data_IF_489217953917
#
_entry.id   IF_489217953917
#
_cell.length_a   1.000
_cell.length_b   1.000
_cell.length_c   1.000
_cell.angle_alpha   90.00
_cell.angle_beta   90.00
_cell.angle_gamma   90.00
#
_symmetry.space_group_name_H-M   'P 1'
#
loop_
_entity.id
_entity.type
_entity.pdbx_description
1 polymer ?
#
# COMPACT_ATOMS: atom_id res chain seq x y z
N UNK A 1 -10.79 -35.00 27.50
CA UNK A 1 -12.34 -34.66 26.96
C UNK A 1 -12.70 -33.62 26.27
N UNK A 2 -12.65 -33.11 25.64
CA UNK A 2 -12.81 -31.51 24.73
C UNK A 2 -14.31 -31.91 23.95
N UNK A 3 -15.10 -30.61 24.65
CA UNK A 3 -16.32 -31.00 24.41
C UNK A 3 -16.39 -30.23 23.20
N UNK A 4 -16.96 -30.76 22.17
CA UNK A 4 -17.26 -30.17 20.63
C UNK A 4 -18.58 -29.31 20.89
N UNK A 5 -17.73 -27.89 20.51
CA UNK A 5 -18.67 -26.86 20.95
C UNK A 5 -19.60 -26.77 18.88
N UNK A 6 -21.05 -27.06 19.75
CA UNK A 6 -21.86 -27.19 18.54
C UNK A 6 -22.31 -25.87 18.05
N UNK A 7 -21.74 -24.83 18.11
CA UNK A 7 -21.87 -23.14 17.41
C UNK A 7 -20.91 -23.24 16.52
N UNK A 8 -20.96 -22.66 15.17
CA UNK A 8 -20.43 -22.33 14.32
C UNK A 8 -19.47 -21.33 14.70
N UNK A 9 -18.19 -21.96 14.14
CA UNK A 9 -16.92 -21.52 14.77
C UNK A 9 -16.68 -20.30 13.93
N UNK A 10 -15.92 -19.50 14.47
CA UNK A 10 -15.99 -18.32 14.11
C UNK A 10 -14.63 -18.20 13.60
N UNK A 11 -14.19 -17.08 12.39
CA UNK A 11 -13.29 -17.10 11.82
C UNK A 11 -12.69 -16.26 11.86
N UNK A 12 -11.38 -15.54 12.81
CA UNK A 12 -10.76 -14.52 12.31
C UNK A 12 -9.37 -14.66 11.22
N UNK A 13 -9.65 -13.28 10.38
CA UNK A 13 -8.50 -13.20 9.70
C UNK A 13 -7.83 -12.01 10.10
N UNK A 14 -6.23 -12.17 10.11
CA UNK A 14 -5.55 -11.66 10.85
C UNK A 14 -5.08 -11.06 9.96
N UNK A 15 -4.10 -9.44 9.89
CA UNK A 15 -3.90 -9.28 8.69
C UNK A 15 -2.54 -7.75 8.55
N UNK A 16 -1.66 -8.56 8.04
CA UNK A 16 -0.56 -8.12 8.03
C UNK A 16 0.55 -7.31 6.90
N UNK A 17 1.04 -6.32 6.69
CA UNK A 17 1.91 -6.17 5.90
C UNK A 17 0.99 -4.80 5.10
N UNK A 18 1.00 -5.19 3.76
CA UNK A 18 0.29 -4.01 2.83
C UNK A 18 -1.05 -3.53 2.76
N UNK A 19 -1.53 -2.74 1.87
CA UNK A 19 -3.07 -2.45 1.46
C UNK A 19 -3.24 -3.94 0.23
N UNK A 20 -2.11 -4.34 -0.37
CA UNK A 20 -2.54 -5.77 -1.01
C UNK A 20 -3.25 -6.80 -0.20
N UNK A 21 -2.15 -6.65 1.01
CA UNK A 21 -2.45 -7.92 2.01
C UNK A 21 -4.16 -7.66 2.89
N UNK A 22 -4.80 -6.31 2.50
CA UNK A 22 -5.62 -5.68 3.00
C UNK A 22 -6.98 -6.03 2.37
N UNK A 23 -6.64 -5.81 0.56
CA UNK A 23 -7.34 -6.62 -0.46
C UNK A 23 -8.17 -7.70 -0.26
N UNK A 24 -7.06 -8.75 -0.31
CA UNK A 24 -6.79 -10.01 -0.72
C UNK A 24 -7.69 -10.81 0.79
N UNK A 25 -7.62 -10.03 2.41
CA UNK A 25 -8.66 -10.63 3.30
C UNK A 25 -9.57 -10.25 2.62
N UNK A 26 -10.20 -9.12 2.56
CA UNK A 26 -11.76 -8.56 2.33
C UNK A 26 -12.29 -9.62 0.88
N UNK A 27 -11.32 -9.91 0.24
CA UNK A 27 -11.89 -10.80 -0.91
C UNK A 27 -12.60 -12.52 0.20
N UNK A 28 -10.85 -12.98 0.87
CA UNK A 28 -11.30 -14.07 1.67
C UNK A 28 -12.78 -13.77 2.35
N UNK A 29 -12.45 -13.36 2.95
CA UNK A 29 -13.52 -12.90 4.05
C UNK A 29 -14.98 -13.06 3.56
N UNK A 30 -14.99 -11.95 2.64
CA UNK A 30 -16.39 -11.94 1.31
C UNK A 30 -16.58 -14.02 1.07
N UNK A 31 -15.76 -13.77 0.35
CA UNK A 31 -15.84 -15.69 0.10
C UNK A 31 -16.67 -16.67 1.14
N UNK A 32 -15.86 -16.48 2.28
CA UNK A 32 -16.04 -17.20 3.66
C UNK A 32 -17.88 -16.60 4.36
N UNK A 33 -18.33 -15.18 4.01
CA UNK A 33 -19.42 -15.04 4.54
C UNK A 33 -20.52 -15.44 3.66
N UNK A 34 -20.33 -15.33 2.24
CA UNK A 34 -21.10 -16.05 1.27
C UNK A 34 -21.40 -17.37 1.19
N UNK A 35 -20.29 -18.26 1.58
CA UNK A 35 -20.41 -19.72 2.22
C UNK A 35 -21.19 -20.07 3.48
N UNK A 36 -21.77 -18.38 3.89
CA UNK A 36 -22.60 -18.65 5.29
C UNK A 36 -21.53 -19.03 7.02
N UNK A 37 -20.29 -18.99 6.56
CA UNK A 37 -19.30 -19.19 7.79
C UNK A 37 -19.47 -17.69 8.78
N UNK A 38 -19.03 -17.42 9.74
CA UNK A 38 -18.63 -16.25 10.60
C UNK A 38 -17.41 -15.90 10.89
N UNK A 39 -17.46 -14.65 10.21
CA UNK A 39 -16.15 -14.22 9.71
C UNK A 39 -15.64 -12.97 10.64
N UNK A 40 -14.80 -12.94 11.08
CA UNK A 40 -14.11 -11.40 11.95
C UNK A 40 -13.05 -10.79 11.40
N UNK A 41 -12.88 -9.47 11.42
CA UNK A 41 -11.60 -9.35 11.05
C UNK A 41 -10.52 -8.72 12.34
N UNK A 42 -9.46 -9.04 12.62
CA UNK A 42 -8.66 -8.86 13.81
C UNK A 42 -8.97 -8.65 15.36
N UNK A 43 -9.89 -9.77 15.17
CA UNK A 43 -10.65 -10.27 16.91
C UNK A 43 -11.00 -11.14 17.26
N UNK A 44 -11.74 -11.83 18.21
CA UNK A 44 -11.52 -13.35 18.70
C UNK A 44 -12.01 -14.26 17.62
N UNK A 45 -11.38 -15.49 17.50
CA UNK A 45 -12.47 -16.78 16.83
C UNK A 45 -11.47 -17.94 16.91
N UNK A 46 -12.50 -19.18 16.74
CA UNK A 46 -11.60 -20.25 17.24
C UNK A 46 -10.97 -20.75 15.99
N UNK A 47 -11.08 -20.39 14.51
CA UNK A 47 -10.12 -20.55 13.84
C UNK A 47 -9.62 -19.22 13.24
N UNK A 48 -8.15 -19.44 13.55
CA UNK A 48 -7.43 -18.13 12.91
C UNK A 48 -6.60 -18.21 11.10
N UNK A 49 -6.55 -17.62 10.68
CA UNK A 49 -5.84 -17.36 9.04
C UNK A 49 -5.24 -15.67 9.34
N UNK A 50 -4.06 -16.37 9.09
CA UNK A 50 -3.02 -14.59 9.48
C UNK A 50 -2.46 -14.86 7.76
N UNK A 51 -2.66 -13.80 7.50
CA UNK A 51 -2.11 -13.08 5.80
C UNK A 51 -1.04 -11.93 6.13
N UNK A 52 -0.17 -12.98 6.11
CA UNK A 52 1.27 -12.36 6.15
C UNK A 52 2.48 -11.71 5.24
N UNK A 53 3.16 -10.64 5.98
CA UNK A 53 3.89 -9.96 4.93
C UNK A 53 5.20 -10.50 4.62
N UNK A 54 6.01 -10.83 3.90
CA UNK A 54 7.36 -11.47 3.49
C UNK A 54 7.80 -10.32 2.57
N UNK A 55 8.20 -9.43 2.80
CA UNK A 55 8.67 -8.13 2.25
C UNK A 55 9.62 -7.32 3.35
N UNK A 56 10.68 -7.06 3.75
CA UNK A 56 11.21 -6.56 4.61
C UNK A 56 11.59 -6.69 5.96
N UNK A 57 12.66 -6.71 6.72
CA UNK A 57 13.11 -7.84 8.25
C UNK A 57 12.17 -7.34 9.14
N UNK A 58 11.82 -6.62 9.32
CA UNK A 58 11.05 -5.97 10.09
C UNK A 58 9.72 -6.69 10.27
N UNK A 59 8.80 -7.03 8.73
CA UNK A 59 7.50 -7.18 8.43
C UNK A 59 7.61 -8.36 8.76
N UNK A 60 8.68 -9.29 8.12
CA UNK A 60 8.87 -11.18 8.24
C UNK A 60 9.01 -11.24 9.89
N UNK A 61 9.94 -10.08 10.51
CA UNK A 61 9.51 -10.76 12.08
C UNK A 61 8.45 -10.42 12.92
N UNK A 62 7.65 -9.37 12.09
CA UNK A 62 5.95 -9.53 12.81
C UNK A 62 5.33 -10.35 12.54
N UNK A 63 5.22 -10.93 11.09
CA UNK A 63 4.66 -12.04 10.93
C UNK A 63 5.32 -13.04 11.05
N UNK A 64 6.40 -13.39 11.52
CA UNK A 64 7.06 -15.02 12.40
C UNK A 64 6.23 -14.90 13.65
N UNK A 65 6.25 -13.50 14.63
CA UNK A 65 6.01 -13.25 15.91
C UNK A 65 4.15 -13.36 16.29
N UNK A 66 3.81 -13.10 15.55
CA UNK A 66 2.25 -13.19 14.94
C UNK A 66 1.57 -15.03 14.90
N UNK A 67 2.67 -15.70 13.86
CA UNK A 67 1.90 -17.00 13.94
C UNK A 67 2.35 -16.96 15.23
N UNK A 68 3.37 -17.27 15.87
CA UNK A 68 3.94 -18.07 17.25
C UNK A 68 3.21 -17.45 18.27
N UNK A 69 2.56 -16.19 18.47
CA UNK A 69 1.55 -16.43 19.56
C UNK A 69 0.47 -16.67 19.26
N UNK A 70 -0.06 -17.32 17.89
CA UNK A 70 -1.39 -17.75 17.63
C UNK A 70 -1.19 -18.87 17.58
N UNK A 71 -0.02 -19.34 17.14
CA UNK A 71 0.04 -21.43 17.64
C UNK A 71 0.00 -21.41 19.41
N UNK A 72 0.84 -20.42 19.92
CA UNK A 72 1.01 -20.53 21.72
C UNK A 72 -0.98 -20.47 22.16
N UNK A 73 -1.39 -20.23 21.91
CA UNK A 73 -3.08 -19.60 21.73
C UNK A 73 -3.45 -20.82 21.38
N UNK A 74 -3.56 -21.68 20.45
CA UNK A 74 -4.27 -23.03 20.05
C UNK A 74 -3.58 -24.18 20.79
N UNK A 75 -2.26 -24.04 21.23
CA UNK A 75 -1.67 -25.11 22.12
C UNK A 75 -2.26 -24.90 23.83
N UNK A 76 -2.69 -23.40 24.33
CA UNK A 76 -3.52 -23.19 25.25
C UNK A 76 -5.07 -23.47 25.29
N UNK A 77 -5.56 -24.16 23.70
CA UNK A 77 -6.45 -23.95 23.49
C UNK A 77 -7.88 -23.15 23.50
N UNK A 78 -6.63 -21.93 23.24
CA UNK A 78 -7.72 -20.71 23.15
C UNK A 78 -8.08 -20.48 21.64
N UNK A 79 -7.32 -21.10 20.81
CA UNK A 79 -7.37 -21.35 19.21
C UNK A 79 -7.68 -23.01 18.89
N UNK A 80 -8.46 -23.64 18.00
CA UNK A 80 -9.11 -24.90 17.53
C UNK A 80 -7.81 -25.12 16.60
N UNK A 81 -7.80 -23.85 15.30
CA UNK A 81 -7.21 -24.03 14.23
C UNK A 81 -6.14 -22.62 14.02
N UNK A 82 -5.13 -22.73 13.35
CA UNK A 82 -4.22 -21.62 12.74
C UNK A 82 -3.73 -22.26 11.65
N UNK A 83 -4.32 -21.07 10.02
CA UNK A 83 -3.90 -21.44 9.25
C UNK A 83 -3.05 -20.31 8.65
N UNK A 84 -2.07 -20.30 8.15
CA UNK A 84 -1.26 -18.97 7.27
C UNK A 84 -1.43 -19.03 5.88
N UNK A 85 -1.27 -17.76 5.76
CA UNK A 85 -1.63 -17.12 3.87
C UNK A 85 -0.68 -15.81 3.50
N UNK A 86 -0.27 -15.59 2.44
CA UNK A 86 0.23 -14.23 2.14
C UNK A 86 1.72 -14.87 1.72
N UNK A 87 2.39 -13.40 1.76
CA UNK A 87 3.88 -13.45 0.87
C UNK A 87 4.82 -14.27 1.98
N UNK A 88 4.85 -14.02 3.13
CA UNK A 88 5.90 -14.38 4.01
C UNK A 88 5.72 -16.03 3.79
N UNK A 89 4.29 -16.64 3.65
CA UNK A 89 4.22 -18.27 3.58
C UNK A 89 4.30 -18.40 1.89
N UNK A 90 4.27 -17.73 1.10
CA UNK A 90 4.28 -18.18 -0.60
C UNK A 90 6.41 -18.51 -0.51
N UNK A 91 7.12 -17.06 -0.33
CA UNK A 91 8.54 -17.21 -0.40
C UNK A 91 9.33 -18.35 0.70
N UNK A 92 9.03 -18.49 1.66
CA UNK A 92 9.68 -19.37 2.96
C UNK A 92 8.79 -20.45 3.27
N UNK A 93 7.46 -21.69 2.30
CA UNK A 93 7.00 -22.59 3.08
C UNK A 93 7.77 -23.41 3.66
N UNK A 94 8.75 -24.03 2.59
CA UNK A 94 9.66 -24.59 3.19
C UNK A 94 9.73 -24.83 4.61
N UNK A 95 10.51 -23.69 4.87
CA UNK A 95 11.35 -23.13 6.33
C UNK A 95 10.37 -23.39 7.33
N UNK A 96 9.34 -22.06 7.04
CA UNK A 96 8.01 -22.18 7.99
C UNK A 96 7.48 -23.44 8.67
N UNK A 97 7.47 -24.62 7.61
CA UNK A 97 6.36 -25.99 7.60
C UNK A 97 7.87 -26.45 8.80
N UNK A 98 9.21 -26.14 8.38
CA UNK A 98 10.21 -27.20 9.21
C UNK A 98 10.24 -26.72 10.46
N UNK A 99 10.09 -24.89 10.80
CA UNK A 99 10.35 -24.41 12.01
C UNK A 99 9.07 -24.08 13.25
N UNK A 100 7.97 -24.14 12.30
CA UNK A 100 6.56 -23.60 13.01
C UNK A 100 5.57 -24.67 12.45
N UNK A 101 5.89 -26.24 13.16
CA UNK A 101 4.87 -27.25 12.53
C UNK A 101 3.78 -27.60 13.22
N UNK A 102 3.11 -26.73 13.96
CA UNK A 102 2.14 -26.68 14.71
C UNK A 102 1.33 -25.72 14.32
N UNK A 103 1.07 -25.09 13.02
CA UNK A 103 0.52 -24.92 12.00
C UNK A 103 -0.49 -25.16 11.21
N UNK A 104 -2.09 -25.51 11.47
CA UNK A 104 -2.12 -26.42 10.68
C UNK A 104 -2.44 -26.72 9.37
N UNK A 105 -1.77 -25.01 8.78
CA UNK A 105 -1.43 -25.29 7.22
C UNK A 105 -1.04 -23.90 6.67
N UNK A 106 -0.08 -24.42 5.73
CA UNK A 106 0.37 -22.54 4.98
C UNK A 106 0.09 -22.90 3.33
N UNK A 107 -0.12 -21.75 2.92
CA UNK A 107 -1.16 -21.30 2.07
C UNK A 107 0.00 -20.40 1.56
N UNK A 108 -0.27 -20.23 -0.17
CA UNK A 108 0.31 -19.17 -0.76
C UNK A 108 -0.47 -18.03 -0.93
N UNK A 109 0.24 -16.76 -1.70
CA UNK A 109 -0.76 -15.71 -2.22
C UNK A 109 -2.04 -15.97 -3.48
N UNK A 110 -1.29 -16.61 -4.00
CA UNK A 110 -2.77 -17.55 -5.19
C UNK A 110 -3.48 -18.84 -4.43
N UNK A 111 -3.25 -19.08 -3.76
CA UNK A 111 -3.59 -20.58 -2.91
C UNK A 111 -5.60 -20.35 -2.20
N UNK A 112 -5.77 -19.02 -2.73
CA UNK A 112 -7.11 -19.02 -2.21
C UNK A 112 -8.50 -19.91 -2.01
N UNK A 113 -8.68 -20.69 -3.63
CA UNK A 113 -9.58 -21.80 -3.42
C UNK A 113 -9.27 -23.24 -2.23
N UNK A 114 -7.68 -23.42 -2.37
CA UNK A 114 -7.55 -24.16 -1.46
C UNK A 114 -7.49 -23.99 -0.66
N UNK A 115 -7.27 -22.30 0.62
CA UNK A 115 -7.81 -22.39 1.55
C UNK A 115 -8.79 -22.59 2.05
N UNK A 116 -9.59 -22.06 1.32
CA UNK A 116 -11.08 -21.89 1.21
C UNK A 116 -11.75 -23.42 1.81
N UNK A 117 -11.15 -24.33 0.70
CA UNK A 117 -11.51 -25.54 0.73
C UNK A 117 -10.98 -26.29 2.13
N UNK A 118 -10.30 -25.74 2.76
CA UNK A 118 -9.47 -26.35 4.10
C UNK A 118 -10.90 -25.90 5.37
N UNK A 119 -11.07 -24.27 4.89
CA UNK A 119 -12.36 -23.87 5.96
C UNK A 119 -13.54 -24.35 6.00
N UNK A 120 -13.84 -25.29 4.86
CA UNK A 120 -14.95 -25.59 4.01
C UNK A 120 -15.81 -25.07 3.75
N UNK A 121 -15.52 -24.07 2.61
CA UNK A 121 -16.13 -22.86 1.76
C UNK A 121 -15.79 -23.47 0.38
N UNK A 122 -16.57 -23.14 -0.56
CA UNK A 122 -16.16 -23.21 -2.03
C UNK A 122 -16.10 -21.78 -2.67
N UNK A 123 -15.19 -21.49 -3.46
CA UNK A 123 -14.73 -20.35 -4.28
C UNK A 123 -15.99 -20.31 -4.93
N UNK A 124 -16.48 -18.87 -5.06
CA UNK A 124 -17.58 -18.38 -5.61
C UNK A 124 -17.07 -17.43 -6.58
N UNK A 125 -16.98 -18.34 -8.09
CA UNK A 125 -16.64 -17.46 -9.38
C UNK A 125 -18.27 -15.98 -9.21
N UNK A 126 -19.30 -16.12 -9.12
CA UNK A 126 -20.27 -15.19 -9.06
C UNK A 126 -19.78 -13.80 -7.90
N UNK A 127 -18.86 -14.05 -7.27
CA UNK A 127 -18.54 -12.44 -5.86
C UNK A 127 -17.75 -12.35 -6.43
N UNK A 128 -17.02 -12.10 -8.14
CA UNK A 128 -15.58 -11.56 -8.46
C UNK A 128 -16.26 -9.86 -8.25
N UNK A 129 -15.37 -8.69 -7.70
CA UNK A 129 -15.22 -7.79 -7.51
C UNK A 129 -16.33 -7.40 -5.90
N UNK A 130 -16.77 -8.48 -5.08
CA UNK A 130 -17.24 -8.59 -3.97
C UNK A 130 -16.45 -8.37 -2.77
N UNK A 131 -16.45 -7.58 -2.21
CA UNK A 131 -15.76 -7.60 -0.61
C UNK A 131 -15.87 -6.74 0.79
N UNK A 132 -16.06 -7.82 1.54
CA UNK A 132 -16.43 -7.28 3.04
C UNK A 132 -14.54 -6.50 3.26
N UNK A 133 -14.98 -4.88 2.81
CA UNK A 133 -14.15 -4.11 3.09
C UNK A 133 -13.56 -3.91 4.90
N UNK A 134 -12.59 -3.76 5.09
CA UNK A 134 -12.23 -3.97 7.02
C UNK A 134 -12.14 -2.17 6.93
N UNK A 135 -11.79 -1.63 5.87
CA UNK A 135 -10.92 -0.13 6.01
C UNK A 135 -12.42 0.69 6.10
N UNK A 136 -12.54 1.92 6.71
CA UNK A 136 -13.35 3.19 6.80
C UNK A 136 -14.44 3.11 5.52
N UNK A 137 -15.51 2.88 5.36
CA UNK A 137 -16.22 3.13 4.71
C UNK A 137 -15.87 3.91 3.81
N UNK A 138 -15.79 4.79 3.41
CA UNK A 138 -15.55 6.30 2.71
C UNK A 138 -14.57 5.51 1.66
N UNK A 139 -13.52 4.71 1.85
CA UNK A 139 -12.57 4.84 1.07
C UNK A 139 -12.22 3.08 0.71
N UNK A 140 -11.46 2.75 -0.15
CA UNK A 140 -11.48 1.37 -0.73
C UNK A 140 -10.00 0.92 -1.54
N UNK A 141 -9.32 0.73 -1.19
CA UNK A 141 -7.90 0.23 -2.44
C UNK A 141 -8.91 -0.65 -3.20
N UNK A 142 -8.37 -0.30 -4.80
CA UNK A 142 -9.01 -1.10 -5.81
C UNK A 142 -7.68 -1.73 -6.51
N UNK A 143 -7.31 -2.55 -6.29
CA UNK A 143 -5.93 -3.51 -6.86
C UNK A 143 -6.46 -4.26 -8.58
N UNK A 144 -5.70 -3.55 -9.18
CA UNK A 144 -6.21 -3.28 -10.64
C UNK A 144 -5.31 -4.58 -11.25
N UNK A 145 -3.99 -5.01 -11.06
CA UNK A 145 -3.03 -5.60 -11.57
C UNK A 145 -2.97 -6.54 -10.41
N UNK A 146 -2.29 -7.90 -10.44
CA UNK A 146 -0.94 -8.59 -9.28
C UNK A 146 -0.16 -8.92 -10.17
N UNK A 147 1.15 -9.46 -9.17
CA UNK A 147 2.35 -9.69 -9.81
C UNK A 147 3.22 -8.19 -10.48
N UNK A 148 4.20 -8.81 -10.81
CA UNK A 148 5.21 -7.51 -11.23
C UNK A 148 6.08 -8.13 -12.36
N UNK A 149 6.40 -7.74 -13.27
CA UNK A 149 7.49 -8.30 -14.41
C UNK A 149 8.86 -7.49 -14.61
N UNK A 150 8.58 -6.44 -13.55
CA UNK A 150 10.04 -5.70 -13.45
C UNK A 150 11.25 -6.01 -12.57
N UNK A 151 12.05 -6.05 -13.52
CA UNK A 151 13.42 -6.74 -13.36
C UNK A 151 14.37 -6.49 -12.22
N UNK A 152 13.61 -5.59 -11.03
CA UNK A 152 14.18 -4.90 -10.36
C UNK A 152 15.12 -5.75 -9.16
N UNK A 153 16.69 -5.62 -9.39
CA UNK A 153 17.70 -6.26 -8.83
C UNK A 153 16.89 -6.40 -7.01
N UNK A 154 17.01 -5.28 -6.33
CA UNK A 154 16.36 -6.26 -5.12
C UNK A 154 14.71 -6.26 -4.85
N UNK A 155 14.01 -6.52 -5.43
CA UNK A 155 12.72 -6.46 -5.04
C UNK A 155 12.33 -8.16 -5.37
N UNK A 156 12.02 -8.76 -4.07
CA UNK A 156 11.33 -10.25 -3.91
C UNK A 156 9.69 -10.52 -4.77
N UNK A 157 9.38 -9.70 -4.78
CA UNK A 157 7.71 -9.50 -5.35
C UNK A 157 7.78 -10.41 -6.64
N UNK A 158 8.47 -10.77 -7.54
CA UNK A 158 8.34 -11.75 -8.47
C UNK A 158 8.12 -13.18 -7.82
N UNK A 159 9.14 -13.22 -6.65
CA UNK A 159 9.12 -14.90 -6.23
C UNK A 159 7.57 -15.05 -5.44
N UNK A 160 6.94 -14.00 -4.79
CA UNK A 160 5.84 -13.91 -3.58
C UNK A 160 4.24 -13.67 -4.50
N UNK A 161 4.34 -12.95 -5.68
CA UNK A 161 2.79 -12.36 -6.26
C UNK A 161 3.09 -13.20 -7.28
N UNK A 162 4.29 -13.70 -7.95
CA UNK A 162 3.95 -14.15 -9.60
C UNK A 162 4.74 -12.81 -10.82
N UNK A 163 4.51 -13.25 -11.61
CA UNK A 163 4.40 -12.41 -12.86
C UNK A 163 3.09 -11.51 -13.00
N UNK A 164 3.13 -10.56 -14.07
CA UNK A 164 1.67 -9.33 -13.94
C UNK A 164 0.96 -10.06 -14.62
N UNK A 165 -0.44 -9.91 -13.91
CA UNK A 165 -1.53 -10.14 -14.68
C UNK A 165 -2.58 -8.98 -13.86
N UNK A 166 -2.87 -8.15 -14.98
CA UNK A 166 -4.24 -7.57 -15.00
C UNK A 166 -5.54 -7.66 -15.03
N UNK A 167 -6.11 -6.90 -14.11
CA UNK A 167 -7.56 -7.44 -14.25
C UNK A 167 -8.45 -6.44 -15.55
N UNK A 168 -9.36 -6.63 -16.08
CA UNK A 168 -10.43 -6.20 -17.09
C UNK A 168 -10.83 -4.71 -16.53
N UNK A 169 -11.16 -3.39 -17.13
CA UNK A 169 -11.34 -2.20 -17.27
C UNK A 169 -12.89 -2.72 -16.52
N UNK A 170 -14.02 -3.44 -17.55
CA UNK A 170 -15.05 -3.88 -17.15
C UNK A 170 -15.29 -4.57 -15.59
N UNK A 171 -14.24 -5.17 -15.25
CA UNK A 171 -14.50 -5.95 -14.17
C UNK A 171 -14.23 -4.58 -12.77
N UNK A 172 -12.94 -3.87 -12.95
CA UNK A 172 -12.62 -2.58 -11.95
C UNK A 172 -13.91 -1.93 -12.01
N UNK A 173 -14.32 -1.60 -13.17
CA UNK A 173 -15.79 -0.35 -13.54
C UNK A 173 -16.86 -1.00 -11.91
N UNK A 174 -16.91 -2.29 -12.73
CA UNK A 174 -18.24 -3.20 -11.97
C UNK A 174 -17.86 -2.80 -10.38
N UNK A 175 -16.62 -3.53 -9.83
CA UNK A 175 -16.66 -3.80 -8.54
C UNK A 175 -16.32 -2.31 -8.04
N UNK A 176 -15.80 -1.07 -8.53
CA UNK A 176 -15.81 0.41 -8.18
C UNK A 176 -17.36 0.81 -7.95
N UNK A 177 -18.41 0.13 -9.09
CA UNK A 177 -20.05 0.86 -8.83
C UNK A 177 -20.12 0.17 -7.50
N UNK A 178 -19.94 -1.04 -7.07
CA UNK A 178 -20.37 -1.79 -6.29
C UNK A 178 -19.59 -1.49 -4.47
N UNK A 179 -18.75 -0.99 -4.77
CA UNK A 179 -18.29 0.03 -3.42
C UNK A 179 -18.85 1.14 -3.55
N UNK A 180 -18.91 1.85 -4.53
CA UNK A 180 -19.97 3.29 -4.77
C UNK A 180 -21.30 3.17 -3.92
N UNK A 181 -21.75 2.15 -4.15
CA UNK A 181 -23.44 1.59 -3.84
C UNK A 181 -23.46 1.35 -2.05
N UNK A 182 -22.21 0.99 -1.72
CA UNK A 182 -21.93 0.65 0.09
C UNK A 182 -21.24 1.84 0.73
N UNK A 183 -21.36 3.13 -0.12
CA UNK A 183 -20.96 4.67 0.72
C UNK A 183 -19.27 4.78 0.38
N UNK A 184 -18.50 3.93 -0.59
CA UNK A 184 -16.89 4.47 -0.62
C UNK A 184 -16.97 5.96 -1.43
N UNK A 185 -16.12 6.98 -1.41
CA UNK A 185 -16.14 8.19 -2.04
C UNK A 185 -14.94 8.31 -2.72
N UNK A 186 -13.77 6.95 -1.86
CA UNK A 186 -12.37 7.52 -2.52
C UNK A 186 -11.82 5.55 -2.67
N UNK A 187 -11.60 6.03 -3.92
CA UNK A 187 -10.77 5.34 -4.44
C UNK A 187 -9.25 4.81 -4.49
N UNK A 188 -8.60 3.93 -3.84
CA UNK A 188 -7.13 3.80 -3.86
C UNK A 188 -6.80 2.85 -4.88
N UNK A 189 -5.88 3.25 -6.18
CA UNK A 189 -5.72 2.15 -7.02
C UNK A 189 -4.34 1.36 -6.53
N UNK A 190 -4.37 0.22 -6.42
CA UNK A 190 -3.19 -0.52 -5.76
C UNK A 190 -2.76 -1.70 -7.01
N UNK A 191 -1.45 -1.43 -7.51
CA UNK A 191 -0.54 -2.66 -7.99
C UNK A 191 0.73 -3.10 -7.27
N UNK A 192 1.71 -3.65 -8.07
CA UNK A 192 2.62 -3.82 -7.84
C UNK A 192 4.02 -3.00 -8.52
N UNK A 193 3.53 -2.62 -9.60
CA UNK A 193 3.65 -1.63 -10.81
C UNK A 193 2.20 -1.35 -11.44
N UNK A 194 1.80 -0.06 -10.81
CA UNK A 194 0.33 0.50 -11.81
C UNK A 194 0.42 1.34 -13.26
N UNK A 195 1.61 2.07 -13.54
CA UNK A 195 2.00 2.00 -15.00
C UNK A 195 2.02 0.54 -16.11
N UNK A 196 1.95 -0.72 -15.52
CA UNK A 196 2.72 -1.53 -15.90
C UNK A 196 0.49 -2.42 -16.87
N UNK A 197 -0.38 -1.37 -16.27
CA UNK A 197 -1.70 -1.72 -16.37
C UNK A 197 -2.11 -2.41 -17.81
N UNK A 198 -2.98 -3.10 -18.32
CA UNK A 198 -2.96 -3.39 -19.62
C UNK A 198 -2.15 -3.82 -20.55
N UNK A 199 -0.80 -3.81 -20.52
CA UNK A 199 -0.26 -4.51 -21.42
C UNK A 199 0.19 -6.20 -21.69
N UNK A 200 -0.70 -6.98 -20.74
CA UNK A 200 -0.59 -8.54 -20.75
C UNK A 200 -2.29 -8.76 -21.77
N UNK A 201 -3.04 -7.90 -21.32
CA UNK A 201 -4.19 -8.15 -21.61
C UNK A 201 -5.10 -7.27 -23.01
N UNK A 202 -4.31 -5.47 -22.90
CA UNK A 202 -4.63 -5.07 -23.95
C UNK A 202 -3.59 -4.62 -24.80
N UNK A 203 -2.33 -4.98 -24.96
CA UNK A 203 -1.11 -5.05 -25.87
C UNK A 203 -0.81 -3.43 -25.84
N UNK A 204 -1.11 -2.81 -24.60
CA UNK A 204 -0.80 -1.27 -24.36
C UNK A 204 -1.00 -0.98 -22.92
N UNK A 205 -0.25 0.35 -22.57
CA UNK A 205 -0.43 1.09 -21.36
C UNK A 205 -1.75 1.24 -21.14
N UNK A 206 -2.62 1.33 -20.38
CA UNK A 206 -4.42 1.10 -20.60
C UNK A 206 -4.42 2.24 -19.29
N UNK A 207 -3.87 2.27 -17.96
CA UNK A 207 -3.98 3.31 -16.93
C UNK A 207 -4.86 4.06 -16.95
N UNK A 208 -4.56 5.14 -18.19
CA UNK A 208 -5.45 6.41 -18.72
C UNK A 208 -6.83 5.72 -19.29
N UNK A 209 -6.67 5.08 -20.01
CA UNK A 209 -8.57 4.53 -20.23
C UNK A 209 -9.01 4.08 -19.15
N UNK A 210 -8.23 3.20 -17.90
CA UNK A 210 -9.02 2.98 -17.41
C UNK A 210 -9.58 3.94 -16.01
N UNK A 211 -8.85 5.37 -16.33
CA UNK A 211 -9.41 6.38 -14.96
C UNK A 211 -10.07 7.19 -15.85
N UNK A 212 -10.10 7.12 -17.07
CA UNK A 212 -11.62 7.62 -17.76
C UNK A 212 -12.93 6.77 -17.57
N UNK A 213 -12.70 5.79 -17.62
CA UNK A 213 -13.93 4.83 -17.24
C UNK A 213 -14.37 4.97 -15.46
N UNK A 214 -13.30 4.95 -14.88
CA UNK A 214 -14.07 5.46 -13.01
C UNK A 214 -13.99 6.45 -12.43
N UNK A 215 -13.60 7.29 -13.57
CA UNK A 215 -14.22 8.82 -13.38
C UNK A 215 -15.62 8.68 -13.33
N UNK A 216 -16.82 8.25 -14.33
CA UNK A 216 -17.81 7.98 -14.81
C UNK A 216 -18.39 7.22 -13.56
N UNK A 217 -17.89 6.86 -12.47
CA UNK A 217 -18.76 5.90 -11.34
C UNK A 217 -19.23 6.83 -10.28
N UNK A 218 -20.70 6.66 -10.81
CA UNK A 218 -21.19 7.16 -9.69
C UNK A 218 -21.39 7.03 -8.08
N UNK A 219 -20.72 8.57 -7.15
CA UNK A 219 -20.63 8.15 -5.75
C UNK A 219 -19.08 7.99 -5.65
N UNK A 220 -18.03 8.29 -6.70
CA UNK A 220 -17.02 8.44 -6.32
C UNK A 220 -16.81 9.71 -6.86
N UNK A 221 -15.59 10.30 -5.57
CA UNK A 221 -15.31 11.79 -5.73
C UNK A 221 -14.03 11.26 -5.45
N UNK A 222 -12.93 10.94 -4.98
CA UNK A 222 -11.33 10.89 -5.39
C UNK A 222 -11.16 9.68 -5.76
N UNK A 223 -9.81 9.32 -6.71
CA UNK A 223 -9.08 8.33 -7.50
C UNK A 223 -7.76 8.73 -7.30
N UNK A 224 -7.21 7.69 -6.31
CA UNK A 224 -5.88 8.22 -5.85
C UNK A 224 -4.47 6.67 -6.28
N UNK A 225 -4.00 6.94 -7.17
CA UNK A 225 -2.67 6.18 -7.69
C UNK A 225 -1.75 5.90 -6.56
N UNK A 226 -0.98 4.93 -6.55
CA UNK A 226 -0.46 4.42 -5.77
C UNK A 226 0.95 3.37 -7.14
N UNK A 227 2.00 3.47 -6.36
CA UNK A 227 2.89 2.50 -6.62
C UNK A 227 3.33 2.46 -7.92
N UNK A 228 3.07 3.92 -9.20
CA UNK A 228 3.73 3.99 -10.14
C UNK A 228 5.25 3.54 -10.24
N UNK A 229 5.45 3.34 -11.40
CA UNK A 229 6.91 3.28 -11.81
C UNK A 229 7.82 4.42 -13.25
N UNK A 230 8.95 4.80 -12.45
CA UNK A 230 9.32 5.89 -13.50
C UNK A 230 9.71 5.66 -14.82
N UNK A 231 10.01 4.70 -14.92
CA UNK A 231 10.22 3.82 -16.62
C UNK A 231 9.27 3.55 -17.31
N UNK A 232 8.98 4.37 -18.50
CA UNK A 232 7.99 4.11 -19.43
C UNK A 232 6.55 4.33 -18.49
N UNK A 233 6.74 5.67 -17.75
CA UNK A 233 5.18 6.13 -17.18
C UNK A 233 4.43 6.86 -18.12
N UNK A 234 2.89 6.43 -18.82
CA UNK A 234 2.09 6.82 -19.94
C UNK A 234 1.85 8.23 -19.16
N UNK A 235 1.97 9.20 -19.87
CA UNK A 235 1.72 10.31 -19.91
C UNK A 235 0.29 11.12 -20.18
N UNK A 236 -0.45 10.08 -20.68
CA UNK A 236 -1.52 10.70 -20.61
C UNK A 236 -2.30 10.78 -19.48
N UNK A 237 -1.38 9.94 -18.55
CA UNK A 237 -2.20 10.09 -17.15
C UNK A 237 -2.21 11.51 -16.57
N UNK A 238 -0.96 12.21 -16.57
CA UNK A 238 -0.97 13.70 -16.40
C UNK A 238 -1.72 14.46 -16.79
N UNK A 239 -1.73 14.11 -17.96
CA UNK A 239 -3.37 15.27 -18.92
C UNK A 239 -4.82 14.80 -18.02
N UNK A 240 -4.95 13.62 -17.57
CA UNK A 240 -5.93 13.24 -16.95
C UNK A 240 -6.32 13.36 -15.53
N UNK A 241 -4.65 13.53 -14.62
CA UNK A 241 -5.01 13.98 -12.89
C UNK A 241 -5.10 15.75 -13.00
N UNK A 242 -4.69 16.64 -14.36
CA UNK A 242 -4.98 17.60 -14.19
C UNK A 242 -6.01 18.45 -14.73
N UNK A 243 -6.93 17.12 -15.86
CA UNK A 243 -8.40 18.03 -16.26
C UNK A 243 -9.49 17.11 -15.51
N UNK A 244 -9.02 15.92 -14.60
CA UNK A 244 -10.64 15.38 -13.99
C UNK A 244 -10.16 15.47 -12.77
N UNK A 245 -10.88 16.55 -12.26
CA UNK A 245 -11.43 16.59 -10.44
C UNK A 245 -11.72 15.82 -9.73
N UNK A 246 -12.01 14.54 -10.10
CA UNK A 246 -11.97 13.10 -9.19
C UNK A 246 -10.49 12.39 -9.01
N UNK A 247 -9.68 13.08 -10.19
CA UNK A 247 -8.56 12.20 -9.53
C UNK A 247 -7.73 13.18 -9.27
N UNK A 248 -7.12 12.78 -7.71
CA UNK A 248 -6.35 13.36 -7.10
C UNK A 248 -4.86 14.10 -7.59
N UNK A 249 -5.01 15.15 -7.57
CA UNK A 249 -3.40 15.72 -7.59
C UNK A 249 -2.50 15.43 -6.93
N UNK A 250 -1.53 13.92 -7.10
CA UNK A 250 -1.43 12.93 -6.24
C UNK A 250 -0.55 11.72 -7.24
N UNK A 251 0.28 11.84 -6.87
CA UNK A 251 1.05 10.61 -7.71
C UNK A 251 2.00 10.03 -6.34
N UNK A 252 2.35 8.49 -6.02
CA UNK A 252 3.00 7.71 -5.42
C UNK A 252 4.21 7.20 -6.10
N UNK A 253 5.48 7.64 -6.68
CA UNK A 253 6.39 7.07 -7.46
C UNK A 253 7.75 6.69 -6.97
N UNK A 254 7.62 5.27 -6.25
CA UNK A 254 8.92 5.02 -6.16
C UNK A 254 10.30 5.10 -6.61
N UNK A 255 10.95 5.75 -6.35
CA UNK A 255 12.09 6.25 -7.54
C UNK A 255 13.77 5.26 -7.06
N UNK A 256 13.82 4.86 -5.52
CA UNK A 256 14.10 4.35 -5.23
C UNK A 256 16.02 4.96 -4.93
N UNK A 257 16.50 5.62 -5.93
CA UNK A 257 17.55 6.20 -5.97
C UNK A 257 17.54 7.44 -6.87
N UNK A 258 19.12 8.13 -6.78
CA UNK A 258 19.00 9.15 -8.12
C UNK A 258 20.62 8.88 -9.07
N UNK A 259 21.78 8.40 -7.80
CA UNK A 259 22.72 8.20 -8.70
C UNK A 259 22.57 6.97 -10.03
N UNK A 260 23.00 7.17 -11.26
CA UNK A 260 22.91 6.27 -12.52
C UNK A 260 23.74 5.03 -12.18
N UNK A 261 24.73 4.30 -11.63
CA UNK A 261 25.47 3.40 -11.22
C UNK A 261 24.10 2.62 -10.78
N UNK A 262 24.06 2.93 -9.40
CA UNK A 262 23.20 2.25 -8.81
C UNK A 262 21.83 2.20 -9.24
N UNK A 263 21.23 2.95 -9.80
CA UNK A 263 19.97 2.62 -10.73
C UNK A 263 20.31 1.49 -11.73
N UNK A 264 21.10 1.55 -12.03
CA UNK A 264 21.47 0.65 -13.14
C UNK A 264 21.77 -0.74 -12.79
N UNK A 265 22.25 -0.98 -11.61
CA UNK A 265 22.33 -1.92 -10.63
C UNK A 265 21.19 -2.71 -10.03
N UNK A 266 20.53 -1.76 -9.73
CA UNK A 266 19.45 -1.64 -9.05
C UNK A 266 18.37 -2.18 -9.90
N UNK A 267 18.60 -2.01 -11.68
CA UNK A 267 17.51 -2.35 -12.42
C UNK A 267 16.21 -2.03 -13.30
N UNK A 268 16.34 -0.67 -12.91
CA UNK A 268 15.41 0.51 -12.78
C UNK A 268 14.94 1.30 -13.64
N UNK A 269 16.07 1.06 -14.68
CA UNK A 269 15.80 1.33 -16.59
C UNK A 269 15.85 2.91 -16.55
N UNK A 270 16.33 3.66 -15.49
CA UNK A 270 16.58 5.02 -15.64
C UNK A 270 17.68 5.93 -15.28
N UNK A 271 18.05 6.62 -14.90
CA UNK A 271 19.00 7.55 -14.91
C UNK A 271 18.78 8.52 -14.08
N UNK A 272 19.90 9.68 -13.61
CA UNK A 272 20.01 10.95 -12.81
C UNK A 272 18.90 11.71 -13.92
N UNK A 273 19.19 11.80 -14.97
CA UNK A 273 18.70 12.70 -16.35
C UNK A 273 16.91 12.74 -16.76
N UNK A 274 17.24 11.10 -17.09
CA UNK A 274 15.46 10.60 -17.20
C UNK A 274 14.66 10.56 -15.87
N UNK A 275 15.36 10.84 -14.69
CA UNK A 275 14.98 11.14 -13.84
C UNK A 275 14.58 12.27 -12.85
N UNK A 276 14.94 13.29 -13.40
CA UNK A 276 14.51 14.52 -13.44
C UNK A 276 13.63 15.22 -14.54
N UNK A 277 14.37 14.71 -15.98
CA UNK A 277 13.17 14.72 -17.30
C UNK A 277 12.09 14.67 -16.56
N UNK A 278 11.45 13.41 -15.96
CA UNK A 278 10.03 13.25 -15.55
C UNK A 278 9.62 13.84 -14.70
N UNK A 279 10.22 13.92 -13.12
CA UNK A 279 9.75 15.19 -12.56
C UNK A 279 9.34 16.19 -12.68
N UNK A 280 10.59 17.00 -14.17
CA UNK A 280 10.06 18.15 -14.79
C UNK A 280 8.84 18.40 -14.98
N UNK A 281 8.92 17.12 -16.22
CA UNK A 281 7.16 17.14 -16.90
C UNK A 281 6.12 16.74 -15.82
N UNK A 282 6.02 16.12 -14.37
CA UNK A 282 5.04 16.50 -13.79
C UNK A 282 5.16 17.58 -13.01
N UNK A 283 5.79 18.52 -12.77
CA UNK A 283 5.97 19.97 -12.16
C UNK A 283 5.24 20.63 -13.44
N UNK A 284 5.40 20.51 -14.67
CA UNK A 284 5.44 21.11 -16.04
C UNK A 284 3.86 21.13 -16.42
N UNK A 285 3.11 20.20 -16.12
CA UNK A 285 2.09 19.38 -16.78
C UNK A 285 1.04 19.56 -15.84
N UNK A 286 1.01 19.31 -14.65
CA UNK A 286 0.10 19.61 -12.89
C UNK A 286 0.95 19.79 -12.03
N UNK A 287 1.25 21.57 -12.21
CA UNK A 287 1.56 22.17 -11.01
C UNK A 287 1.60 21.78 -10.01
N UNK A 288 0.39 21.66 -9.51
CA UNK A 288 0.08 21.52 -7.84
C UNK A 288 0.18 20.18 -7.58
N UNK A 289 0.89 19.15 -7.96
CA UNK A 289 1.07 17.63 -8.00
C UNK A 289 1.81 17.24 -6.52
N UNK A 290 1.27 17.17 -6.13
CA UNK A 290 1.83 16.27 -4.73
C UNK A 290 2.70 15.08 -5.45
N UNK A 291 4.15 14.84 -5.49
CA UNK A 291 5.29 13.75 -5.33
C UNK A 291 5.12 13.78 -4.32
N UNK A 292 4.90 11.77 -4.47
CA UNK A 292 5.16 10.90 -2.70
C UNK A 292 6.52 9.75 -3.69
N UNK A 293 7.76 9.70 -3.23
CA UNK A 293 8.58 8.88 -3.29
C UNK A 293 9.08 8.04 -2.18
N UNK A 294 10.18 7.45 -2.73
CA UNK A 294 10.13 6.37 -1.41
C UNK A 294 11.95 6.14 -2.08
N UNK A 295 12.51 5.78 -1.14
CA UNK A 295 14.58 6.05 -1.15
C UNK A 295 14.83 4.64 -0.33
N UNK A 296 16.04 3.75 -1.11
CA UNK A 296 16.42 2.89 -0.63
C UNK A 296 18.09 3.13 0.07
N UNK A 297 18.35 3.53 0.84
CA UNK A 297 19.97 3.74 1.08
C UNK A 297 20.54 2.46 1.58
N UNK A 298 22.12 2.44 1.69
CA UNK A 298 22.92 1.36 1.71
C UNK A 298 22.75 -0.06 0.76
N UNK A 299 22.45 0.45 -0.19
CA UNK A 299 22.45 -0.46 -1.66
C UNK A 299 24.06 -0.95 -1.56
N UNK A 300 24.31 -2.25 -2.19
CA UNK A 300 25.78 -2.41 -2.56
C UNK A 300 26.25 -2.07 -3.31
N UNK A 301 27.82 -1.58 -2.77
CA UNK A 301 28.61 -0.36 -3.43
C UNK A 301 28.10 0.98 -3.44
N UNK A 302 27.06 1.70 -2.55
CA UNK A 302 27.02 2.82 -1.79
C UNK A 302 27.98 3.51 -1.04
N UNK A 303 28.88 4.38 -1.74
CA UNK A 303 29.67 5.47 -1.48
C UNK A 303 28.82 6.30 -0.78
N UNK A 304 30.07 6.86 0.21
CA UNK A 304 29.59 8.60 0.19
C UNK A 304 29.78 9.32 -0.20
N UNK A 305 30.41 9.52 -1.44
CA UNK A 305 30.33 10.92 -1.97
C UNK A 305 28.73 10.26 -3.16
N UNK A 306 27.78 9.06 -3.33
CA UNK A 306 26.75 9.09 -3.77
C UNK A 306 25.42 9.00 -2.88
N UNK A 307 26.09 8.78 -1.66
CA UNK A 307 24.94 9.52 -0.78
C UNK A 307 25.07 10.43 -0.67
N UNK A 308 25.77 11.77 -0.53
CA UNK A 308 25.71 13.35 -0.64
C UNK A 308 24.96 12.80 -2.00
N UNK A 309 25.76 12.99 -2.89
CA UNK A 309 24.69 13.35 -4.34
C UNK A 309 23.12 12.77 -4.35
N UNK A 310 22.61 11.92 -3.75
CA UNK A 310 21.50 11.80 -3.12
C UNK A 310 20.85 12.79 -2.33
N UNK A 311 21.54 12.80 -1.14
CA UNK A 311 21.16 14.04 0.10
C UNK A 311 20.64 15.63 -0.73
N UNK A 312 21.89 15.82 -1.58
CA UNK A 312 21.75 17.07 -2.21
C UNK A 312 20.56 17.36 -3.58
N UNK A 313 20.24 16.05 -4.20
CA UNK A 313 19.30 15.95 -5.32
C UNK A 313 17.81 15.50 -4.14
N UNK A 314 17.54 15.25 -3.02
CA UNK A 314 16.55 15.21 -1.99
C UNK A 314 16.23 16.85 -1.81
N UNK A 315 17.04 17.79 -1.46
CA UNK A 315 17.30 19.09 -1.38
C UNK A 315 16.73 19.68 -2.14
N UNK A 316 17.27 19.91 -3.44
CA UNK A 316 16.72 20.78 -5.16
C UNK A 316 15.69 20.03 -4.90
N UNK A 317 14.80 18.48 -5.38
CA UNK A 317 13.76 18.18 -6.03
C UNK A 317 12.71 18.35 -4.46
N UNK A 318 13.10 18.37 -3.56
CA UNK A 318 11.95 19.14 -2.62
C UNK A 318 10.54 18.51 -2.80
N UNK A 319 10.89 17.00 -2.44
CA UNK A 319 9.44 15.96 -3.08
C UNK A 319 8.66 16.44 -1.88
N UNK A 320 7.15 16.36 -1.71
CA UNK A 320 5.74 16.52 -0.73
C UNK A 320 6.16 15.43 0.40
N UNK A 321 6.16 14.25 -0.29
CA UNK A 321 6.27 13.41 0.78
C UNK A 321 7.58 11.94 0.10
N UNK A 322 8.31 11.64 1.36
CA UNK A 322 9.47 10.77 1.23
C UNK A 322 9.32 10.08 2.32
N UNK A 323 9.77 8.48 2.12
CA UNK A 323 10.28 7.75 2.82
C UNK A 323 11.15 7.42 2.45
N UNK A 324 12.10 7.28 3.02
CA UNK A 324 13.45 5.97 3.07
C UNK A 324 13.78 5.49 4.19
N UNK A 325 14.33 4.02 3.36
CA UNK A 325 14.37 2.87 4.31
C UNK A 325 16.51 2.27 3.89
N UNK A 326 16.73 1.66 4.68
CA UNK A 326 17.48 0.92 4.40
C UNK A 326 17.34 -0.14 4.06
N UNK A 327 18.68 -0.70 2.70
CA UNK A 327 18.56 -1.77 1.87
C UNK A 327 18.64 -3.09 2.38
N UNK A 328 17.62 -4.15 2.54
CA UNK A 328 17.71 -5.16 2.90
C UNK A 328 18.13 -6.53 2.03
N UNK A 329 19.09 -7.36 2.17
CA UNK A 329 19.96 -8.20 1.42
C UNK A 329 19.33 -9.26 1.63
N UNK A 330 18.37 -9.27 0.43
CA UNK A 330 17.21 -10.58 0.53
C UNK A 330 17.59 -11.81 -0.17
N UNK A 331 17.57 -13.19 0.07
CA UNK A 331 17.65 -13.87 -0.47
C UNK A 331 17.15 -13.70 -1.63
N UNK A 332 17.64 -14.71 -2.75
CA UNK A 332 17.21 -14.84 -3.94
C UNK A 332 16.67 -13.96 -4.72
N UNK A 333 16.78 -12.69 -4.52
CA UNK A 333 17.16 -11.44 -5.01
C UNK A 333 18.18 -10.95 -6.54
N UNK A 334 18.18 -10.55 -7.22
CA UNK A 334 19.32 -10.13 -8.15
C UNK A 334 20.28 -9.64 -7.51
N UNK A 335 19.97 -8.48 -6.27
CA UNK A 335 21.14 -7.97 -5.86
C UNK A 335 21.50 -8.66 -4.70
N UNK A 336 21.15 -10.28 -4.70
CA UNK A 336 21.49 -10.73 -3.69
C UNK A 336 23.55 -11.70 -4.07
N UNK A 337 22.88 -11.71 -4.86
CA UNK A 337 24.64 -12.02 -5.49
C UNK A 337 25.71 -11.17 -5.62
N UNK A 338 25.41 -9.44 -4.94
CA UNK A 338 26.25 -8.71 -4.63
C UNK A 338 26.70 -8.89 -2.95
N UNK A 339 27.87 -8.05 -2.91
CA UNK A 339 28.54 -8.06 -1.94
C UNK A 339 27.94 -6.98 -1.02
N UNK A 340 27.21 -7.30 0.38
CA UNK A 340 26.79 -6.18 1.20
C UNK A 340 27.74 -5.24 1.68
N UNK A 341 28.03 -4.72 1.13
CA UNK A 341 29.94 -3.82 1.31
C UNK A 341 29.54 -2.67 2.38
N UNK A 342 28.18 -2.21 3.16
CA UNK A 342 27.89 -0.80 3.60
C UNK A 342 27.15 -2.01 5.06
N UNK A 343 27.45 -1.03 6.06
CA UNK A 343 27.12 -1.62 7.37
C UNK A 343 26.55 -1.29 7.55
N UNK A 344 25.23 -1.97 8.88
CA UNK A 344 24.08 -1.25 9.14
C UNK A 344 24.23 -0.04 9.64
N UNK A 345 25.00 0.47 10.51
CA UNK A 345 24.95 1.38 11.41
C UNK A 345 24.98 2.76 9.94
N UNK A 346 25.67 2.67 9.32
CA UNK A 346 25.71 3.46 7.81
C UNK A 346 24.46 3.81 7.57
N UNK A 347 23.71 2.41 7.39
CA UNK A 347 22.53 2.51 6.54
C UNK A 347 21.47 3.20 7.24
N UNK A 348 21.36 2.88 8.66
CA UNK A 348 20.51 3.80 9.76
C UNK A 348 20.97 4.76 9.87
N UNK A 349 22.06 5.74 10.02
CA UNK A 349 22.32 6.87 9.98
C UNK A 349 21.62 7.98 8.85
N UNK A 350 22.27 6.97 7.63
CA UNK A 350 21.96 7.72 5.91
C UNK A 350 20.30 7.79 6.00
N UNK A 351 19.55 6.78 6.86
CA UNK A 351 18.59 6.80 6.52
C UNK A 351 17.71 8.56 7.58
N UNK A 352 18.32 8.44 8.55
CA UNK A 352 18.33 9.88 9.80
C UNK A 352 18.51 10.88 9.21
N UNK A 353 19.53 10.72 8.29
CA UNK A 353 20.15 11.98 7.49
C UNK A 353 18.86 12.52 6.82
N UNK A 354 18.51 11.48 5.85
CA UNK A 354 17.54 11.87 4.49
C UNK A 354 15.91 12.26 5.19
N UNK A 355 15.72 12.21 6.78
CA UNK A 355 14.60 11.81 6.63
C UNK A 355 14.28 13.20 7.70
N UNK A 356 15.71 13.36 8.31
CA UNK A 356 15.80 14.58 9.05
C UNK A 356 15.56 16.07 7.87
N UNK A 357 16.36 15.75 6.59
CA UNK A 357 16.15 16.62 5.62
C UNK A 357 14.59 16.81 5.00
N UNK A 358 13.64 15.40 4.73
CA UNK A 358 12.77 15.76 4.33
C UNK A 358 11.83 16.30 5.26
N UNK A 359 11.86 15.53 7.02
CA UNK A 359 11.20 16.62 7.68
C UNK A 359 11.23 18.01 7.53
N UNK A 360 12.40 18.65 7.24
CA UNK A 360 12.19 20.26 7.39
C UNK A 360 11.80 20.66 5.68
N UNK A 361 12.18 19.63 4.70
CA UNK A 361 10.89 20.67 3.79
C UNK A 361 9.23 20.35 3.91
N UNK A 362 9.13 18.96 4.66
CA UNK A 362 7.80 18.64 4.64
C UNK A 362 7.13 20.03 5.80
N UNK A 363 7.87 20.37 6.46
CA UNK A 363 7.52 21.64 7.58
C UNK A 363 7.33 23.01 6.59
N UNK A 364 8.33 23.00 5.69
CA UNK A 364 8.59 24.29 4.48
C UNK A 364 7.24 24.34 4.16
N UNK A 365 6.96 23.34 3.58
CA UNK A 365 5.99 23.19 2.64
C UNK A 365 4.47 23.34 3.10
N UNK A 366 4.30 22.67 4.39
CA UNK A 366 3.53 23.05 5.10
C UNK A 366 2.78 24.65 5.67
N UNK A 367 3.66 24.78 5.74
CA UNK A 367 3.59 26.31 6.47
C UNK A 367 2.94 27.38 5.29
N UNK A 368 3.42 27.07 4.18
CA UNK A 368 2.66 27.54 2.46
C UNK A 368 1.22 27.57 2.92
N UNK A 369 0.86 26.21 2.67
CA UNK A 369 -0.92 26.04 3.33
C UNK A 369 -1.62 26.88 4.14
N UNK A 370 -0.67 27.35 5.53
CA UNK A 370 -1.80 28.17 6.16
C UNK A 370 -2.33 29.36 5.92
N UNK A 371 -3.36 29.29 6.08
CA UNK A 371 -4.60 30.42 5.45
C UNK A 371 -5.27 29.89 4.27
N UNK A 372 -4.97 29.14 3.81
CA UNK A 372 -6.01 28.42 2.61
C UNK A 372 -6.91 27.50 3.09
N UNK A 373 -7.55 27.07 2.02
CA UNK A 373 -9.16 26.33 2.27
C UNK A 373 -8.67 25.24 1.34
N UNK A 374 -8.90 24.10 1.91
CA UNK A 374 -8.57 22.42 1.40
C UNK A 374 -10.27 21.94 1.33
N UNK A 375 -10.44 21.21 0.68
CA UNK A 375 -11.64 20.12 1.23
C UNK A 375 -10.92 18.73 1.07
N UNK A 376 -11.42 18.67 2.56
CA UNK A 376 -10.72 17.34 3.16
C UNK A 376 -12.00 16.29 3.45
N UNK A 377 -11.52 14.94 3.86
CA UNK A 377 -12.23 13.52 3.93
C UNK A 377 -11.61 12.88 5.64
N UNK A 378 -12.52 12.79 5.99
CA UNK A 378 -12.58 12.80 7.71
C UNK A 378 -12.73 11.50 7.93
N UNK A 379 -11.60 10.53 8.44
CA UNK A 379 -11.20 8.96 8.50
C UNK A 379 -11.80 8.65 9.79
N UNK A 380 -11.46 9.44 10.76
CA UNK A 380 -11.37 9.02 12.12
C UNK A 380 -12.00 10.09 12.86
N UNK A 381 -12.24 9.84 14.32
CA UNK A 381 -12.42 10.74 15.39
C UNK A 381 -11.12 10.31 16.42
N UNK A 382 -10.18 10.95 17.47
CA UNK A 382 -8.90 10.58 17.71
C UNK A 382 -9.18 11.82 18.64
N UNK A 383 -9.39 11.54 20.30
CA UNK A 383 -9.41 12.27 20.95
C UNK A 383 -9.95 13.42 20.53
N UNK A 384 -9.44 14.26 20.85
CA UNK A 384 -10.27 15.82 20.78
C UNK A 384 -10.34 16.37 19.17
N UNK A 385 -9.59 15.38 18.08
CA UNK A 385 -9.81 16.28 16.64
C UNK A 385 -10.42 14.89 15.89
N UNK A 386 -11.42 15.81 15.17
CA UNK A 386 -11.94 14.75 14.07
C UNK A 386 -9.89 14.42 13.07
N UNK A 387 -9.56 13.50 12.25
CA UNK A 387 -8.37 13.61 11.36
C UNK A 387 -9.06 13.19 10.44
N UNK A 388 -8.89 13.72 9.36
CA UNK A 388 -8.85 13.91 7.97
C UNK A 388 -7.43 13.91 7.01
N UNK A 389 -8.15 14.43 5.64
CA UNK A 389 -6.43 14.56 4.90
C UNK A 389 -7.82 15.00 3.88
N UNK A 390 -6.42 15.65 2.66
CA UNK A 390 -6.87 16.60 1.57
C UNK A 390 -6.24 15.55 0.10
N UNK A 391 -6.87 15.37 -0.78
CA UNK A 391 -6.24 15.13 -2.06
C UNK A 391 -5.12 14.81 -2.30
N UNK A 392 -3.98 15.18 -1.37
CA UNK A 392 -2.21 15.43 -1.71
C UNK A 392 -2.48 14.21 -0.74
N UNK A 393 -2.84 13.78 0.01
CA UNK A 393 -2.49 12.70 1.68
C UNK A 393 -3.08 11.21 1.29
N UNK A 394 -2.29 10.11 1.20
CA UNK A 394 -2.60 8.82 1.49
C UNK A 394 -3.64 8.28 2.83
N UNK A 395 -4.35 7.74 3.24
CA UNK A 395 -4.47 7.24 4.60
C UNK A 395 -3.47 6.57 4.85
N UNK A 396 -3.02 6.32 6.44
CA UNK A 396 -1.98 5.76 6.95
C UNK A 396 -0.41 6.26 6.74
N UNK A 397 -0.30 6.72 5.80
CA UNK A 397 1.11 7.12 5.31
C UNK A 397 1.71 8.69 5.08
N UNK A 398 1.06 9.49 5.03
CA UNK A 398 0.82 11.04 4.37
C UNK A 398 0.06 11.55 5.39
N UNK A 399 0.40 13.06 5.90
CA UNK A 399 0.31 13.96 6.47
C UNK A 399 -1.63 13.79 7.05
N UNK A 400 -2.20 14.63 7.99
CA UNK A 400 -3.00 14.75 8.57
C UNK A 400 -4.22 15.88 8.84
N UNK A 401 -5.29 16.22 8.55
CA UNK A 401 -5.79 17.79 8.76
C UNK A 401 -6.40 16.97 9.75
N UNK A 402 -6.18 18.26 11.09
CA UNK A 402 -6.61 17.55 12.50
C UNK A 402 -7.67 19.17 12.47
N UNK A 403 -9.04 18.77 12.86
CA UNK A 403 -10.43 19.78 13.18
C UNK A 403 -10.25 19.12 14.34
N UNK A 404 -10.61 20.78 15.38
CA UNK A 404 -11.07 20.26 16.97
C UNK A 404 -12.61 19.98 17.06
N UNK A 405 -12.85 18.88 17.79
CA UNK A 405 -14.33 18.19 17.94
C UNK A 405 -14.46 18.84 19.11
N UNK A 406 -14.29 19.94 19.64
CA UNK A 406 -15.11 20.40 21.17
C UNK A 406 -16.43 21.35 20.41
N UNK A 407 -16.09 22.25 19.39
CA UNK A 407 -17.52 23.09 19.21
C UNK A 407 -17.96 22.10 17.60
N UNK A 408 -17.02 21.37 17.13
CA UNK A 408 -17.41 21.17 15.72
C UNK A 408 -18.04 19.55 15.41
N UNK A 409 -18.75 19.30 14.86
CA UNK A 409 -19.29 17.69 14.31
C UNK A 409 -19.07 17.77 12.75
N UNK A 410 -18.32 16.68 12.53
CA UNK A 410 -18.46 16.63 11.20
C UNK A 410 -18.57 14.67 11.32
N UNK A 411 -19.18 13.90 10.25
CA UNK A 411 -19.48 12.69 9.93
C UNK A 411 -18.50 11.98 9.62
N UNK A 412 -17.95 11.44 9.93
CA UNK A 412 -16.93 10.29 9.69
C UNK A 412 -16.97 9.59 8.25
N UNK A 413 -16.25 9.93 6.53
CA UNK A 413 -16.40 10.13 5.74
C UNK A 413 -17.29 11.23 4.62
N UNK A 414 -17.43 12.10 5.84
CA UNK A 414 -17.79 13.26 4.99
C UNK A 414 -16.96 14.36 4.32
N UNK A 415 -16.68 14.64 3.02
CA UNK A 415 -16.07 15.86 2.96
C UNK A 415 -16.43 17.30 3.41
N UNK A 416 -15.12 18.31 3.91
CA UNK A 416 -15.87 19.50 4.05
C UNK A 416 -14.83 19.97 4.04
N UNK A 417 -15.19 21.86 4.12
CA UNK A 417 -14.07 22.63 3.86
C UNK A 417 -12.90 23.50 4.88
N UNK A 418 -11.84 23.12 5.20
CA UNK A 418 -11.40 23.45 6.05
C UNK A 418 -10.05 24.40 5.92
N UNK A 419 -10.13 25.09 6.58
CA UNK A 419 -9.29 26.29 6.38
C UNK A 419 -7.89 26.58 7.51
N UNK A 420 -6.84 25.88 7.05
CA UNK A 420 -5.61 25.82 7.27
C UNK A 420 -5.35 26.71 8.35
N UNK A 421 -4.85 27.00 9.93
CA UNK A 421 -4.82 27.80 10.64
C UNK A 421 -3.11 27.86 11.43
N UNK A 422 -2.38 26.62 10.96
CA UNK A 422 -1.15 26.10 11.92
C UNK A 422 -0.76 24.84 11.17
N UNK A 423 0.58 24.60 10.91
CA UNK A 423 1.02 23.36 10.64
C UNK A 423 2.32 22.78 11.06
N UNK A 424 2.42 21.60 11.53
CA UNK A 424 3.65 21.08 11.73
C UNK A 424 4.60 20.34 10.52
N UNK A 425 5.53 19.63 10.38
CA UNK A 425 5.55 18.54 9.58
C UNK A 425 5.02 17.49 9.10
N UNK A 426 4.42 17.30 9.48
CA UNK A 426 3.74 15.95 9.12
C UNK A 426 1.41 16.55 9.25
N UNK A 427 1.34 17.02 10.04
CA UNK A 427 0.13 17.72 10.85
C UNK A 427 -0.21 19.08 10.33
N UNK A 428 -1.36 19.01 9.42
CA UNK A 428 -2.06 20.50 9.69
C UNK A 428 -3.28 20.36 10.43
N UNK A 429 -3.28 21.58 10.70
CA UNK A 429 -4.56 22.26 11.37
C UNK A 429 -4.99 23.07 11.16
N UNK A 430 -6.60 22.99 11.71
CA UNK A 430 -7.50 23.98 11.11
C UNK A 430 -9.18 24.08 11.59
N UNK A 431 -10.15 24.83 10.82
CA UNK A 431 -10.91 25.13 11.02
C UNK A 431 -12.46 24.69 10.16
N UNK A 432 -13.57 24.44 10.16
CA UNK A 432 -14.09 24.42 9.08
C UNK A 432 -14.73 25.53 8.66
N UNK A 433 -15.44 25.36 7.65
CA UNK A 433 -15.87 26.74 7.48
C UNK A 433 -17.40 26.58 6.71
#
# INVERSE_FOLDING_TARGET
>A
MRTKSTGKKKINIVTLGCSKNVYDSEVLMSQLQANGKEVVHEDRGDIVVINTCGFIDNAKEESINTILEYVDAKNRGEVEKVFVTGCLSERYKPDLIREIPDVDQYFGTRDLPILLKHLGADYKHELVGERMTTTPKHYAYLKISEGCDRPCSFCAIPLMRGGHVSTTIEKLVLEASKLAKKGTKELILIAQDLTYYGLDIYKKRALGELLKELVKVEGIEWIRLHYAFPSGFPEDVLDIIREEPKVCNYIDIPLQHINSDLLKSMKRGTSHEKTNTLLDKFREKVPDMAIRTTLIVGYPGETEEIFQELKDWVREQRFDRLGCFTYSHEENTGAYVLEDDVPQEVKEARVEEIMELQSQISWEKNQEKIGMTFKCVFDRKEGNYFVGRTEYDSPDVDNTVLVSAENTYISIGDFAQVKITSAEEFDLYGDLI
#
